data_IF_059376887007
#
_entry.id   IF_059376887007
#
_cell.length_a   1.000
_cell.length_b   1.000
_cell.length_c   1.000
_cell.angle_alpha   90.00
_cell.angle_beta   90.00
_cell.angle_gamma   90.00
#
_symmetry.space_group_name_H-M   'P 1'
#
loop_
_entity.id
_entity.type
_entity.pdbx_description
1 polymer ?
#
# COMPACT_ATOMS: atom_id res chain seq x y z
N UNK A 1 -0.02 -16.62 -11.18
CA UNK A 1 0.59 -15.26 -11.89
C UNK A 1 2.14 -14.85 -11.63
N UNK A 2 2.89 -14.96 -10.76
CA UNK A 2 4.11 -15.40 -10.64
C UNK A 2 4.95 -16.33 -11.98
N UNK A 3 4.49 -17.53 -12.08
CA UNK A 3 4.72 -18.23 -13.11
C UNK A 3 4.77 -17.68 -14.34
N UNK A 4 3.40 -16.62 -14.49
CA UNK A 4 3.31 -16.06 -16.19
C UNK A 4 4.28 -14.77 -15.96
N UNK A 5 4.89 -14.47 -15.18
CA UNK A 5 5.88 -13.55 -15.23
C UNK A 5 5.33 -12.00 -14.50
N UNK A 6 4.66 -12.60 -13.51
CA UNK A 6 4.31 -11.10 -12.62
C UNK A 6 5.42 -10.96 -11.50
N UNK A 7 6.05 -10.02 -11.60
CA UNK A 7 6.91 -9.90 -10.48
C UNK A 7 6.71 -10.02 -9.14
N UNK A 8 5.60 -9.41 -8.89
CA UNK A 8 4.87 -8.89 -7.56
C UNK A 8 3.20 -9.04 -7.60
N UNK A 9 2.98 -9.87 -6.61
CA UNK A 9 1.41 -10.50 -6.17
C UNK A 9 1.02 -9.45 -5.30
N UNK A 10 -0.31 -8.53 -5.43
CA UNK A 10 -0.36 -7.64 -4.06
C UNK A 10 -1.71 -8.44 -3.93
N UNK A 11 -1.61 -8.48 -2.18
CA UNK A 11 -2.89 -9.51 -1.22
C UNK A 11 -3.94 -8.32 -0.57
N UNK A 12 -4.60 -7.91 -0.87
CA UNK A 12 -5.27 -7.19 0.28
C UNK A 12 -6.45 -7.95 0.97
N UNK A 13 -7.66 -8.07 0.64
CA UNK A 13 -8.63 -8.75 1.48
C UNK A 13 -8.47 -10.10 2.44
N UNK A 14 -7.52 -11.01 1.56
CA UNK A 14 -7.38 -12.64 1.78
C UNK A 14 -6.33 -12.27 3.09
N UNK A 15 -5.62 -11.22 3.26
CA UNK A 15 -3.99 -11.02 3.84
C UNK A 15 -5.15 -10.51 5.47
N UNK A 16 -6.20 -10.61 5.87
CA UNK A 16 -6.87 -10.11 7.13
C UNK A 16 -8.23 -11.07 6.91
N UNK A 17 -8.23 -11.30 7.89
CA UNK A 17 -9.93 -11.69 8.93
C UNK A 17 -10.53 -10.31 9.88
N UNK A 18 -11.69 -11.00 10.55
CA UNK A 18 -12.66 -10.32 11.03
C UNK A 18 -11.77 -9.84 12.44
N UNK A 19 -10.76 -10.54 12.56
CA UNK A 19 -9.58 -10.21 13.78
C UNK A 19 -8.43 -9.69 13.65
N UNK A 20 -8.04 -8.78 12.72
CA UNK A 20 -7.03 -8.74 12.19
C UNK A 20 -6.42 -9.59 11.36
N UNK A 21 -5.07 -9.95 11.01
CA UNK A 21 -4.11 -10.69 10.34
C UNK A 21 -4.62 -11.72 10.26
N UNK A 22 -4.67 -12.43 9.23
CA UNK A 22 -4.60 -13.97 8.65
C UNK A 22 -3.18 -14.88 8.70
N UNK A 23 -3.13 -14.86 9.54
CA UNK A 23 -1.99 -15.10 9.58
C UNK A 23 -1.91 -17.29 9.07
N UNK A 24 -2.96 -17.75 8.79
CA UNK A 24 -2.93 -18.85 8.57
C UNK A 24 -2.65 -19.02 7.34
N UNK A 25 -3.64 -18.28 6.78
CA UNK A 25 -3.36 -17.92 5.06
C UNK A 25 -1.96 -17.46 4.56
N UNK A 26 -1.51 -16.12 5.23
CA UNK A 26 -0.41 -15.74 4.87
C UNK A 26 0.85 -17.00 5.28
N UNK A 27 0.99 -17.55 5.93
CA UNK A 27 1.52 -18.85 6.43
C UNK A 27 1.97 -20.22 5.16
N UNK A 28 0.37 -20.13 4.31
CA UNK A 28 0.07 -21.29 3.22
C UNK A 28 0.89 -20.39 2.06
N UNK A 29 0.27 -18.89 1.86
CA UNK A 29 0.74 -18.12 0.71
C UNK A 29 2.47 -18.28 1.06
N UNK A 30 3.19 -17.85 1.80
CA UNK A 30 5.10 -17.82 1.61
C UNK A 30 5.39 -19.27 1.44
N UNK A 31 4.30 -20.47 1.63
CA UNK A 31 5.17 -21.33 1.11
C UNK A 31 4.79 -22.04 0.30
N UNK A 32 4.44 -20.98 -0.48
CA UNK A 32 4.71 -21.80 -2.23
C UNK A 32 4.60 -20.27 -3.23
N UNK A 33 4.76 -19.07 -2.43
CA UNK A 33 4.94 -18.16 -3.24
C UNK A 33 6.55 -17.13 -2.25
N UNK A 34 7.34 -16.89 -3.21
CA UNK A 34 8.63 -16.38 -2.80
C UNK A 34 8.07 -14.85 -2.23
N UNK A 35 8.70 -14.73 -0.49
CA UNK A 35 8.16 -13.74 0.32
C UNK A 35 8.09 -12.33 -0.69
N UNK A 36 9.35 -12.16 -0.73
CA UNK A 36 10.05 -10.96 -1.61
C UNK A 36 9.07 -10.81 -2.60
N UNK A 37 7.58 -11.30 -3.32
CA UNK A 37 7.04 -11.22 -4.58
C UNK A 37 5.93 -10.75 -3.95
N UNK A 38 5.66 -10.66 -2.75
CA UNK A 38 4.57 -10.39 -1.74
C UNK A 38 4.30 -9.47 -1.47
N UNK A 39 3.37 -8.13 -1.98
CA UNK A 39 2.88 -6.80 -1.40
C UNK A 39 1.52 -7.28 -0.46
N UNK A 40 1.61 -7.11 0.31
CA UNK A 40 0.28 -6.87 1.22
C UNK A 40 -0.28 -5.13 1.31
N UNK A 41 -1.53 -5.62 0.62
CA UNK A 41 -2.86 -4.08 0.92
C UNK A 41 -2.84 -3.68 2.29
N UNK A 42 -2.50 -2.64 2.50
CA UNK A 42 -3.06 -2.09 3.68
C UNK A 42 -3.62 -0.72 3.65
N UNK A 43 -5.02 -0.92 2.93
CA UNK A 43 -6.07 0.05 2.48
C UNK A 43 -6.59 0.81 4.35
N UNK A 44 -6.15 2.25 4.46
CA UNK A 44 -6.93 2.66 5.59
C UNK A 44 -8.25 4.01 5.15
N UNK A 45 -8.94 3.31 5.56
CA UNK A 45 -10.39 4.65 5.73
C UNK A 45 -10.85 4.92 7.19
N UNK A 46 -10.68 6.41 7.38
CA UNK A 46 -10.93 6.81 8.84
C UNK A 46 -10.28 6.13 9.92
N UNK A 47 -8.71 6.00 9.17
CA UNK A 47 -7.62 5.57 10.37
C UNK A 47 -7.80 3.86 10.50
N UNK A 48 -8.53 3.27 9.95
CA UNK A 48 -9.18 1.86 10.19
C UNK A 48 -8.44 0.79 8.64
N UNK A 49 -8.32 -0.47 9.13
CA UNK A 49 -8.16 -1.20 8.11
C UNK A 49 -9.43 -0.95 7.50
N UNK A 50 -9.43 -1.25 6.17
CA UNK A 50 -10.59 -1.76 4.99
C UNK A 50 -10.35 -3.14 3.98
N UNK A 51 -11.54 -3.61 4.05
CA UNK A 51 -11.69 -5.11 3.38
C UNK A 51 -12.74 -5.18 2.53
N UNK A 52 -12.85 -6.10 1.46
CA UNK A 52 -13.72 -6.40 0.54
C UNK A 52 -13.99 -5.31 -0.06
N UNK A 53 -13.31 -4.66 -0.75
CA UNK A 53 -13.10 -3.38 -1.47
C UNK A 53 -13.29 -2.22 -0.93
N UNK A 54 -13.32 -1.96 0.15
CA UNK A 54 -13.27 -1.22 1.35
C UNK A 54 -15.00 -0.67 2.04
N UNK A 55 -15.38 -1.92 1.97
CA UNK A 55 -17.10 -1.88 2.07
C UNK A 55 -16.97 -2.48 4.17
N UNK A 56 -16.12 -3.23 4.22
CA UNK A 56 -15.86 -3.58 5.95
C UNK A 56 -14.69 -2.97 6.29
N UNK A 57 -14.93 -2.44 7.50
CA UNK A 57 -14.01 -1.96 8.28
C UNK A 57 -13.47 -2.57 9.73
N UNK A 58 -11.96 -2.78 9.76
CA UNK A 58 -11.64 -3.81 10.59
C UNK A 58 -11.20 -2.85 12.23
N UNK A 59 -11.31 -3.45 13.44
CA UNK A 59 -10.85 -2.71 14.96
C UNK A 59 -9.39 -2.16 14.68
N UNK A 60 -8.41 -2.70 13.48
CA UNK A 60 -7.48 -2.54 13.76
C UNK A 60 -6.88 -1.62 12.53
N UNK A 61 -6.05 -0.58 12.53
CA UNK A 61 -5.36 -0.06 11.72
C UNK A 61 -3.92 -0.44 11.16
N UNK A 62 -3.54 0.15 10.15
CA UNK A 62 -2.51 0.00 9.65
C UNK A 62 -1.33 0.04 10.47
N UNK A 63 -0.88 0.83 11.15
CA UNK A 63 0.18 1.33 11.82
C UNK A 63 0.39 -0.04 13.31
N UNK A 64 -1.11 -0.20 13.39
CA UNK A 64 -0.95 -1.54 14.97
C UNK A 64 -0.49 -2.61 13.57
N UNK A 65 -0.81 -3.34 12.85
CA UNK A 65 -0.39 -4.44 11.93
C UNK A 65 0.59 -4.21 11.39
N UNK A 66 1.33 -3.38 10.47
CA UNK A 66 2.27 -3.56 9.53
C UNK A 66 3.99 -4.24 9.98
N UNK A 67 3.97 -4.12 11.65
CA UNK A 67 5.06 -4.73 12.20
C UNK A 67 5.08 -5.92 11.96
N UNK A 68 3.58 -6.93 12.30
CA UNK A 68 3.13 -8.20 12.34
C UNK A 68 3.40 -8.82 11.26
N UNK A 69 3.41 -8.32 10.38
CA UNK A 69 3.36 -8.77 8.95
C UNK A 69 4.71 -8.70 7.50
N UNK A 70 5.03 -8.00 8.30
CA UNK A 70 6.93 -8.21 8.08
C UNK A 70 7.29 -9.36 7.55
N UNK A 71 7.28 -10.43 8.21
CA UNK A 71 7.31 -12.11 8.13
C UNK A 71 6.90 -12.51 7.10
N UNK A 72 5.51 -12.00 6.61
CA UNK A 72 5.27 -12.48 5.31
C UNK A 72 4.96 -12.12 3.78
N UNK A 73 5.78 -11.03 3.84
CA UNK A 73 6.01 -10.01 2.68
C UNK A 73 7.03 -9.32 1.98
N UNK A 74 7.20 -8.95 1.14
CA UNK A 74 8.67 -8.25 0.90
C UNK A 74 8.20 -6.51 1.11
N UNK A 75 7.02 -6.42 0.99
CA UNK A 75 6.97 -4.66 1.17
C UNK A 75 5.29 -4.73 1.24
N UNK A 76 4.74 -3.51 1.15
CA UNK A 76 3.48 -2.56 1.28
C UNK A 76 2.84 -2.22 0.54
N UNK A 77 1.50 -2.63 0.07
CA UNK A 77 0.83 -1.19 -0.97
C UNK A 77 -0.22 -0.72 0.36
N UNK A 78 0.00 0.23 0.34
CA UNK A 78 -0.36 1.14 1.53
C UNK A 78 -1.47 2.68 0.72
N UNK A 79 -2.62 2.25 0.85
CA UNK A 79 -3.84 3.10 0.71
C UNK A 79 -4.01 3.59 1.20
N UNK A 80 -4.34 5.20 1.62
CA UNK A 80 -4.88 6.47 1.87
C UNK A 80 -6.39 6.69 1.41
N UNK A 81 -7.46 6.01 1.92
CA UNK A 81 -8.71 5.57 0.77
C UNK A 81 -9.43 7.11 1.32
N UNK A 82 -9.01 7.91 2.52
CA UNK A 82 -10.39 8.98 2.55
C UNK A 82 -9.54 10.07 1.80
N UNK A 83 -8.47 10.11 0.69
CA UNK A 83 -8.26 11.26 -0.29
C UNK A 83 -7.99 10.58 -1.66
N UNK A 84 -8.45 9.17 -1.74
CA UNK A 84 -8.72 8.53 -2.88
C UNK A 84 -9.81 8.71 -4.05
N UNK A 85 -9.27 9.53 -5.20
CA UNK A 85 -9.61 9.62 -6.10
C UNK A 85 -10.53 11.60 -6.22
N UNK A 86 -9.79 11.79 -5.10
CA UNK A 86 -10.66 13.09 -4.52
C UNK A 86 -9.78 14.44 -5.42
N UNK A 87 -8.11 13.87 -5.03
CA UNK A 87 -7.49 15.22 -6.05
C UNK A 87 -7.06 16.22 -5.15
N UNK A 88 -7.19 15.64 -4.39
CA UNK A 88 -6.51 16.51 -2.58
C UNK A 88 -5.11 16.17 -2.22
N UNK A 89 -4.33 15.93 -3.10
CA UNK A 89 -3.01 15.45 -2.48
C UNK A 89 -2.99 14.35 -1.03
N UNK A 90 -2.23 13.66 -0.92
CA UNK A 90 -2.35 12.62 -0.09
C UNK A 90 -1.91 13.17 1.11
N UNK A 91 -1.30 12.12 2.37
CA UNK A 91 -1.12 11.99 3.55
C UNK A 91 0.22 11.95 3.93
N UNK A 92 1.19 12.95 4.06
CA UNK A 92 2.53 12.40 4.50
C UNK A 92 2.98 12.18 5.54
N UNK A 93 2.07 12.62 6.63
CA UNK A 93 2.17 12.75 7.58
C UNK A 93 2.00 10.99 8.22
N UNK A 94 0.73 10.31 7.71
CA UNK A 94 0.53 9.51 7.76
C UNK A 94 1.26 8.52 7.07
N UNK A 95 1.93 8.68 5.95
CA UNK A 95 3.22 7.99 5.39
C UNK A 95 4.82 7.85 5.83
N UNK A 96 4.67 8.75 6.75
CA UNK A 96 6.07 9.29 7.66
C UNK A 96 5.85 8.39 8.71
N UNK A 97 4.67 8.14 9.50
CA UNK A 97 4.41 7.71 10.75
C UNK A 97 4.40 6.16 10.49
N UNK A 98 3.79 5.37 9.40
CA UNK A 98 3.84 4.16 8.52
C UNK A 98 5.39 3.54 8.48
N UNK A 99 6.29 4.39 7.71
CA UNK A 99 7.44 4.46 7.48
C UNK A 99 8.11 3.94 8.66
N UNK A 100 8.55 4.87 10.01
CA UNK A 100 8.68 4.79 11.24
C UNK A 100 8.78 3.48 11.59
N UNK A 101 7.70 2.30 11.29
CA UNK A 101 7.33 1.31 11.93
C UNK A 101 7.71 0.22 11.29
N UNK A 102 8.34 0.34 9.81
CA UNK A 102 9.24 -1.06 9.01
C UNK A 102 9.90 -0.69 8.67
N UNK A 103 10.60 -1.67 8.28
CA UNK A 103 12.15 -0.95 7.01
C UNK A 103 11.83 -1.88 5.62
N UNK A 104 10.71 -2.61 5.50
CA UNK A 104 10.05 -3.18 3.98
C UNK A 104 9.52 -2.18 3.39
N UNK A 105 9.55 -2.54 2.02
CA UNK A 105 9.24 -1.78 1.18
C UNK A 105 7.86 -1.13 1.19
N UNK A 106 7.75 0.29 0.93
CA UNK A 106 5.94 0.74 1.13
C UNK A 106 6.20 1.28 0.24
N UNK A 107 5.13 1.24 -0.84
CA UNK A 107 4.20 1.93 -2.08
C UNK A 107 3.27 2.49 -1.36
N UNK A 108 3.19 3.93 -1.78
CA UNK A 108 1.88 4.92 -1.42
C UNK A 108 0.74 4.86 -2.27
N UNK A 109 -0.16 4.58 -2.20
CA UNK A 109 -1.46 5.01 -2.86
C UNK A 109 -2.34 5.53 -2.20
N UNK A 110 -2.93 6.46 -3.41
CA UNK A 110 -4.47 7.17 -2.70
C UNK A 110 -4.06 9.02 -2.55
N UNK A 111 -4.68 9.75 -3.32
CA UNK A 111 -4.64 11.38 -3.03
C UNK A 111 -3.51 11.68 -3.79
N UNK A 112 -2.30 11.46 -4.15
CA UNK A 112 -1.40 11.26 -4.79
C UNK A 112 -1.52 12.67 -5.62
N UNK A 113 -0.99 13.40 -5.89
CA UNK A 113 -1.54 14.61 -7.68
C UNK A 113 -0.73 15.86 -7.80
N UNK A 114 0.66 15.48 -7.10
CA UNK A 114 1.61 17.07 -7.67
C UNK A 114 3.06 15.89 -7.24
N UNK A 115 3.97 16.65 -7.73
CA UNK A 115 5.42 16.14 -8.12
C UNK A 115 6.17 16.28 -6.74
N UNK A 116 6.10 16.99 -6.16
CA UNK A 116 6.01 17.43 -4.53
C UNK A 116 5.25 16.74 -3.86
N UNK A 117 4.26 16.04 -3.65
CA UNK A 117 3.87 14.84 -3.16
C UNK A 117 4.98 13.87 -3.63
N UNK A 118 5.26 13.39 -4.67
CA UNK A 118 6.02 12.23 -4.92
C UNK A 118 7.50 12.19 -4.46
N UNK A 119 8.18 13.62 -4.73
CA UNK A 119 9.11 13.91 -4.22
C UNK A 119 9.32 13.84 -2.79
N UNK A 120 8.38 14.78 -1.89
CA UNK A 120 8.44 14.54 -0.53
C UNK A 120 8.22 12.70 0.04
N UNK A 121 7.68 11.72 -0.81
CA UNK A 121 7.46 10.38 -0.68
C UNK A 121 8.53 9.52 -0.86
N UNK A 122 9.67 9.89 -1.94
CA UNK A 122 10.72 9.43 -2.67
C UNK A 122 11.44 10.02 -1.09
N UNK A 123 11.97 11.19 -0.84
CA UNK A 123 12.66 11.56 0.25
C UNK A 123 12.67 10.67 1.82
N UNK A 124 11.12 10.37 1.88
CA UNK A 124 11.17 9.43 3.15
C UNK A 124 11.31 7.63 2.54
N UNK A 125 11.91 7.29 1.61
CA UNK A 125 12.27 6.01 1.24
C UNK A 125 10.83 5.27 0.74
N UNK A 126 9.72 6.27 0.28
CA UNK A 126 8.60 5.17 0.01
C UNK A 126 8.21 5.30 -1.55
N UNK A 127 7.85 4.32 -2.27
CA UNK A 127 7.61 4.58 -3.47
C UNK A 127 6.00 5.48 -4.03
N UNK A 128 5.25 5.57 -4.81
CA UNK A 128 4.46 6.20 -5.28
C UNK A 128 3.80 5.73 -6.54
N UNK A 129 2.46 5.11 -6.14
CA UNK A 129 1.60 4.54 -7.46
C UNK A 129 0.56 6.12 -7.52
N UNK A 130 0.94 5.91 -8.58
CA UNK A 130 0.03 7.38 -9.11
C UNK A 130 -1.46 6.66 -10.23
N UNK A 131 -2.31 6.97 -10.41
CA UNK A 131 -3.52 6.72 -11.10
C UNK A 131 -4.00 7.62 -11.45
N UNK A 132 -4.60 8.03 -11.15
CA UNK A 132 -6.35 9.33 -11.65
C UNK A 132 -5.28 10.69 -12.09
N UNK A 133 -4.15 10.85 -11.52
CA UNK A 133 -3.80 12.26 -11.51
C UNK A 133 -2.77 12.26 -13.18
N UNK A 134 -2.51 11.01 -13.23
CA UNK A 134 -1.59 10.44 -14.39
C UNK A 134 -3.02 10.31 -15.79
N UNK A 135 -3.93 9.64 -15.52
CA UNK A 135 -5.22 9.55 -16.47
C UNK A 135 -5.70 10.83 -16.94
N UNK A 136 -6.12 11.73 -15.68
CA UNK A 136 -6.66 12.84 -16.23
C UNK A 136 -5.91 13.83 -16.56
N UNK A 137 -4.19 13.73 -17.21
CA UNK A 137 -3.18 14.56 -17.59
C UNK A 137 -3.02 15.55 -16.24
N UNK A 138 -3.35 15.29 -14.99
CA UNK A 138 -2.76 16.29 -14.07
C UNK A 138 -1.39 15.94 -13.95
N UNK A 139 -0.90 15.03 -13.86
CA UNK A 139 0.79 14.90 -13.50
C UNK A 139 0.96 14.16 -15.22
N UNK A 140 1.82 14.29 -16.02
CA UNK A 140 2.67 13.86 -17.05
C UNK A 140 3.63 12.96 -16.74
N UNK A 141 2.96 11.19 -17.75
CA UNK A 141 3.54 10.55 -17.57
C UNK A 141 5.37 10.26 -18.15
N UNK A 142 5.44 10.77 -19.00
CA UNK A 142 6.82 11.16 -19.43
C UNK A 142 7.75 11.75 -19.00
N UNK A 143 7.36 13.41 -18.01
CA UNK A 143 8.12 13.39 -17.19
C UNK A 143 8.21 12.75 -15.80
N UNK A 144 7.18 11.53 -15.31
CA UNK A 144 7.44 10.70 -14.14
C UNK A 144 8.25 10.03 -14.44
N UNK A 145 8.26 9.29 -15.81
CA UNK A 145 9.07 8.29 -16.20
C UNK A 145 11.08 8.92 -16.05
N UNK A 146 11.28 10.40 -15.98
CA UNK A 146 12.54 11.14 -15.83
C UNK A 146 12.92 11.14 -14.27
N UNK A 147 12.37 11.22 -13.66
CA UNK A 147 12.12 11.66 -12.30
C UNK A 147 13.08 10.41 -10.74
#
# INVERSE_FOLDING_TARGET
LIELGAEKVIVGTAAFNAGGPNEVFLRELIAVIPRESILLALDSKEGRIVVKGWRESLAVTAAEVIGALEPFCGGFLCTYVDKEGMMQGTDLEWFRNLRALTTREITAAGGITTYEDIEALQQMGIHAAVGMAVYTGTLDLARLATM
#
